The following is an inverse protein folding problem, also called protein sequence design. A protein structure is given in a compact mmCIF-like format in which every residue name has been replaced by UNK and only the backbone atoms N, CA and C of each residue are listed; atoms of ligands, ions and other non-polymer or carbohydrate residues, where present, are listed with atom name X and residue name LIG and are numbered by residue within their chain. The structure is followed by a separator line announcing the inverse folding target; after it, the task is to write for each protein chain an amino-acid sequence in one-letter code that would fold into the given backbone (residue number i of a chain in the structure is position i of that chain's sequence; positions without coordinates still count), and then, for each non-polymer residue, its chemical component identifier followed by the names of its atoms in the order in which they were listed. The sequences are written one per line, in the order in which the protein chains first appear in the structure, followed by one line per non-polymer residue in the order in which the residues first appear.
data_IF_900120917298
#
_entry.id   IF_900120917298
#
_cell.length_a   1.000
_cell.length_b   1.000
_cell.length_c   1.000
_cell.angle_alpha   90.00
_cell.angle_beta   90.00
_cell.angle_gamma   90.00
#
_symmetry.space_group_name_H-M   'P 1'
#
loop_
_entity.id
_entity.type
_entity.pdbx_description
1 polymer ?
#
# COMPACT_ATOMS: atom_id res chain seq x y z
N UNK A 1 0.24 11.12 -0.86
CA UNK A 1 0.19 11.86 0.65
C UNK A 1 1.30 10.88 1.96
N UNK A 2 1.80 10.87 2.18
CA UNK A 2 2.89 10.23 2.78
C UNK A 2 2.26 9.77 3.82
N UNK A 3 1.91 10.80 4.82
CA UNK A 3 0.68 10.10 6.01
C UNK A 3 -0.37 9.27 6.07
N UNK A 4 -0.97 9.78 4.49
CA UNK A 4 -1.82 8.18 4.11
C UNK A 4 -1.57 7.10 4.02
N UNK A 5 -0.31 7.15 3.62
CA UNK A 5 0.41 5.85 2.19
C UNK A 5 0.59 4.85 4.06
N UNK A 6 0.83 5.86 4.89
CA UNK A 6 1.11 5.20 5.91
C UNK A 6 0.48 4.41 7.07
N UNK A 7 -0.57 5.55 7.06
CA UNK A 7 -1.89 5.40 7.92
C UNK A 7 -2.68 3.78 6.90
N UNK A 8 -2.87 3.47 5.87
CA UNK A 8 -3.00 2.59 5.08
C UNK A 8 -2.45 1.04 5.69
N UNK A 9 -0.77 1.50 5.08
CA UNK A 9 -0.06 0.51 5.77
C UNK A 9 -0.12 0.26 6.97
N UNK A 10 -0.20 0.64 8.36
CA UNK A 10 -0.50 0.40 9.28
C UNK A 10 -2.05 -0.25 9.63
N UNK A 11 -3.54 0.11 8.57
CA UNK A 11 -4.32 -0.71 8.77
C UNK A 11 -4.22 -2.58 8.08
N UNK A 12 -2.78 -2.15 7.26
CA UNK A 12 -3.24 -3.76 6.80
C UNK A 12 -2.18 -4.49 7.63
N UNK A 13 -1.64 -4.10 8.61
CA UNK A 13 -0.34 -4.35 9.40
C UNK A 13 -0.32 -6.10 9.90
N UNK A 14 -1.46 -6.02 10.34
CA UNK A 14 -2.52 -7.41 11.08
C UNK A 14 -2.52 -8.10 10.29
N UNK A 15 -2.49 -7.88 8.93
CA UNK A 15 -2.43 -9.14 8.10
C UNK A 15 -1.07 -9.52 7.38
N UNK A 16 -0.29 -8.79 7.75
CA UNK A 16 1.28 -9.11 7.30
C UNK A 16 1.61 -9.82 8.46
N UNK A 17 2.42 -11.24 7.85
CA UNK A 17 3.37 -11.81 8.28
C UNK A 17 4.76 -11.26 8.89
N UNK A 18 4.90 -11.47 10.57
CA UNK A 18 6.11 -10.57 11.15
C UNK A 18 6.68 -9.19 10.67
N UNK A 19 4.92 -8.67 10.57
CA UNK A 19 5.73 -7.31 9.97
C UNK A 19 5.45 -6.32 11.69
N UNK A 20 6.62 -5.38 11.34
CA UNK A 20 6.53 -4.23 12.14
C UNK A 20 7.20 -2.99 11.44
N UNK A 21 6.73 -2.05 12.33
CA UNK A 21 7.52 -0.51 11.76
C UNK A 21 9.29 -0.22 12.27
N UNK A 22 9.97 -0.12 11.97
CA UNK A 22 11.35 -0.19 12.06
C UNK A 22 11.51 1.02 12.65
N UNK A 23 11.03 1.92 11.97
CA UNK A 23 11.12 3.92 11.95
C UNK A 23 9.60 4.05 11.50
N UNK A 24 9.34 5.38 11.59
CA UNK A 24 8.29 6.06 10.88
C UNK A 24 8.35 5.56 9.79
N UNK A 25 9.08 5.54 9.25
CA UNK A 25 9.55 5.83 7.19
C UNK A 25 10.00 3.95 6.90
N UNK A 26 9.80 3.25 7.35
CA UNK A 26 10.08 1.88 7.02
C UNK A 26 9.29 0.46 7.96
N UNK A 27 9.08 0.28 7.62
CA UNK A 27 7.87 -1.78 7.56
C UNK A 27 8.54 -2.41 6.78
N UNK A 28 8.54 -3.74 7.81
CA UNK A 28 8.90 -4.49 7.37
C UNK A 28 8.01 -5.93 7.70
N UNK A 29 8.46 -6.94 6.86
CA UNK A 29 7.15 -8.48 7.19
C UNK A 29 7.44 -9.27 6.14
N UNK A 30 7.44 -10.09 6.12
CA UNK A 30 7.72 -11.29 5.15
C UNK A 30 6.66 -10.76 3.75
N UNK A 31 7.40 -11.10 2.82
CA UNK A 31 6.54 -10.45 1.27
C UNK A 31 5.31 -11.89 0.85
N UNK A 32 4.52 -11.17 0.94
CA UNK A 32 3.56 -11.91 0.37
C UNK A 32 3.77 -12.14 -0.77
N UNK A 33 4.13 -11.91 -2.26
CA UNK A 33 4.53 -12.13 -3.43
C UNK A 33 5.30 -13.95 -3.52
N UNK A 34 6.30 -13.99 -2.82
CA UNK A 34 7.27 -15.20 -2.60
C UNK A 34 7.07 -15.94 -1.58
N UNK A 35 6.34 -15.46 -0.63
CA UNK A 35 6.10 -16.52 0.57
C UNK A 35 7.73 -16.40 1.65
N UNK A 36 8.42 -15.28 1.11
CA UNK A 36 10.10 -15.00 1.82
C UNK A 36 10.45 -16.68 2.31
N UNK A 37 11.33 -16.60 2.94
CA UNK A 37 12.19 -18.18 3.40
C UNK A 37 11.82 -18.97 3.41
N UNK A 38 11.51 -20.33 2.73
CA UNK A 38 10.52 -21.38 3.15
C UNK A 38 11.30 -21.80 4.12
N UNK A 39 12.77 -21.71 4.35
CA UNK A 39 13.96 -22.58 5.24
C UNK A 39 13.51 -21.90 6.61
N UNK A 40 13.23 -20.55 6.47
CA UNK A 40 12.90 -19.96 8.01
C UNK A 40 12.36 -19.08 7.89
N UNK A 41 11.03 -19.56 8.55
CA UNK A 41 9.80 -18.56 8.71
C UNK A 41 9.90 -17.24 9.75
N UNK A 42 10.90 -17.01 10.25
CA UNK A 42 11.02 -15.75 11.13
C UNK A 42 11.95 -14.56 10.24
N UNK A 43 12.44 -15.18 9.00
CA UNK A 43 13.00 -14.24 8.29
C UNK A 43 12.21 -13.38 7.35
N UNK A 44 12.17 -11.89 7.48
CA UNK A 44 10.75 -10.65 6.78
C UNK A 44 11.96 -9.91 6.26
N UNK A 45 12.11 -10.19 4.62
CA UNK A 45 12.62 -9.30 3.60
C UNK A 45 12.06 -8.77 2.91
N UNK A 46 10.87 -8.67 3.00
CA UNK A 46 10.25 -7.27 2.49
C UNK A 46 9.82 -6.02 2.78
N UNK A 47 10.20 -4.56 2.54
CA UNK A 47 10.40 -3.60 3.30
C UNK A 47 9.70 -2.61 2.39
N UNK A 48 8.63 -1.51 2.76
CA UNK A 48 8.20 -0.44 2.71
C UNK A 48 9.08 0.50 3.18
N UNK A 49 9.57 1.44 2.54
CA UNK A 49 10.34 2.49 2.50
C UNK A 49 9.89 3.70 1.85
N UNK A 50 10.52 5.13 2.10
CA UNK A 50 10.25 6.53 1.53
C UNK A 50 11.37 6.53 0.65
N UNK A 51 10.56 6.76 -0.59
CA UNK A 51 11.27 7.40 -1.81
C UNK A 51 10.48 8.41 -2.26
N UNK A 52 11.26 10.21 -2.09
CA UNK A 52 10.72 10.89 -3.11
C UNK A 52 9.03 11.31 -2.46
N UNK A 53 9.00 11.43 -0.96
CA UNK A 53 7.98 11.73 -0.53
C UNK A 53 6.57 10.89 -0.66
N UNK A 54 6.96 9.27 -1.14
CA UNK A 54 5.82 8.17 -1.09
C UNK A 54 6.58 6.99 -0.63
N UNK A 55 6.01 5.88 -0.10
CA UNK A 55 6.34 4.69 -0.02
C UNK A 55 6.97 4.07 -1.37
N UNK A 56 7.50 2.99 -1.13
CA UNK A 56 7.70 2.04 -1.99
C UNK A 56 7.87 0.65 -1.59
N UNK A 57 7.87 -0.27 -2.19
CA UNK A 57 7.82 -1.82 -1.31
C UNK A 57 9.18 -2.39 -2.34
N UNK A 58 9.56 -3.25 -1.82
CA UNK A 58 10.82 -4.02 -2.12
C UNK A 58 10.95 -5.13 -1.25
N UNK A 59 11.29 -6.42 -2.01
CA UNK A 59 11.72 -7.93 -1.71
C UNK A 59 12.90 -7.97 -1.72
N UNK A 60 13.76 -8.20 -1.04
CA UNK A 60 14.80 -8.86 -1.10
C UNK A 60 15.07 -10.25 -1.22
N UNK A 61 14.19 -11.09 -1.06
CA UNK A 61 14.04 -12.32 -1.50
C UNK A 61 14.02 -12.47 -2.88
N UNK A 62 12.60 -11.81 -3.55
CA UNK A 62 12.08 -12.24 -5.22
C UNK A 62 12.54 -10.97 -5.59
N UNK A 63 13.15 -10.23 -5.21
CA UNK A 63 13.65 -9.06 -6.05
C UNK A 63 12.00 -7.85 -6.74
N UNK A 64 10.81 -8.02 -5.91
CA UNK A 64 9.75 -7.41 -6.34
C UNK A 64 9.75 -6.13 -6.00
N UNK A 65 9.33 -5.04 -6.45
CA UNK A 65 9.80 -3.74 -6.30
C UNK A 65 8.27 -3.24 -7.29
N UNK A 66 7.67 -1.99 -6.31
CA UNK A 66 6.04 -1.54 -6.70
C UNK A 66 6.17 -0.44 -5.59
N UNK A 67 5.02 0.33 -5.88
CA UNK A 67 4.83 1.46 -4.99
C UNK A 67 3.94 0.78 -3.89
N UNK A 68 3.77 0.91 -2.63
CA UNK A 68 3.16 0.41 -1.63
C UNK A 68 1.85 0.36 -1.66
N UNK A 69 0.94 1.94 -2.24
CA UNK A 69 -0.22 1.95 -3.03
C UNK A 69 -0.27 0.52 -3.57
N UNK A 70 0.78 -0.08 -4.70
CA UNK A 70 0.28 -0.69 -5.70
C UNK A 70 0.29 -1.97 -4.92
N UNK A 71 0.90 -2.68 -3.67
CA UNK A 71 1.26 -3.60 -2.85
C UNK A 71 -0.32 -3.78 -2.42
N UNK A 72 -1.08 -2.32 -1.64
CA UNK A 72 -1.76 -2.60 -1.23
C UNK A 72 -2.79 -3.23 -1.85
N UNK A 73 -3.16 -2.78 -3.31
CA UNK A 73 -4.21 -3.10 -4.11
C UNK A 73 -3.81 -4.53 -4.76
N UNK A 74 -2.75 -4.89 -4.76
CA UNK A 74 -2.85 -6.27 -5.18
C UNK A 74 -3.27 -7.32 -3.61
N UNK A 75 -2.86 -7.12 -2.80
CA UNK A 75 -3.28 -7.94 -1.54
C UNK A 75 -4.28 -7.74 -0.96
N UNK A 76 -4.66 -6.25 -1.05
CA UNK A 76 -5.78 -6.02 -0.16
C UNK A 76 -6.60 -4.85 -0.85
N UNK A 77 -7.37 -5.25 -1.64
CA UNK A 77 -8.12 -4.62 -2.78
C UNK A 77 -8.92 -4.04 -2.10
N UNK A 78 -10.06 -4.27 -1.23
CA UNK A 78 -10.76 -3.13 -0.53
C UNK A 78 -10.16 -2.26 -0.02
N UNK A 79 -9.11 -2.19 0.77
CA UNK A 79 -8.19 -1.35 1.38
C UNK A 79 -7.62 -0.57 0.74
N UNK A 80 -7.46 -0.72 -0.44
CA UNK A 80 -7.00 -0.09 -1.90
C UNK A 80 -8.06 0.66 -2.29
N UNK A 81 -9.29 0.41 -1.73
CA UNK A 81 -10.57 0.82 -2.33
C UNK A 81 -10.68 2.39 -1.62
N UNK A 82 -10.46 1.71 -0.21
CA UNK A 82 -10.86 3.11 0.87
C UNK A 82 -9.51 3.95 1.12
N UNK A 83 -8.45 3.59 0.49
CA UNK A 83 -7.32 4.52 0.26
C UNK A 83 -7.70 5.45 -0.83
N UNK A 84 -8.50 5.08 -1.71
CA UNK A 84 -8.56 6.51 -3.12
C UNK A 84 -9.48 6.96 -2.70
N UNK A 85 -10.56 6.91 -2.04
CA UNK A 85 -11.86 7.81 -1.40
C UNK A 85 -10.87 8.47 -0.26
N UNK A 86 -10.52 8.72 0.93
CA UNK A 86 -9.50 9.39 1.62
C UNK A 86 -8.81 9.81 0.85
N UNK A 87 -8.08 9.14 -0.34
CA UNK A 87 -7.11 9.99 -0.96
C UNK A 87 -7.97 11.32 -1.97
N UNK A 88 -8.61 11.08 -2.62
CA UNK A 88 -9.70 11.87 -3.37
C UNK A 88 -10.48 12.82 -2.42
N UNK A 89 -11.01 13.04 -0.78
CA UNK A 89 -11.28 13.35 -0.14
C UNK A 89 -10.12 14.50 0.41
N UNK A 90 -9.01 14.22 0.44
CA UNK A 90 -7.92 14.84 1.35
C UNK A 90 -7.09 15.60 0.17
N UNK A 91 -7.48 15.25 -0.71
CA UNK A 91 -6.25 16.10 -1.78
C UNK A 91 -7.05 17.13 -2.44
N UNK A 92 -8.49 17.15 -2.59
CA UNK A 92 -9.56 18.19 -3.09
C UNK A 92 -9.75 18.03 -4.44
N UNK A 93 -9.54 16.79 -4.92
CA UNK A 93 -9.99 16.71 -6.26
C UNK A 93 -10.86 15.47 -6.63
N UNK A 94 -12.33 16.33 -5.82
CA UNK A 94 -13.22 15.56 -6.09
C UNK A 94 -13.55 14.40 -7.73
N UNK A 95 -13.94 13.74 -7.92
CA UNK A 95 -14.58 13.52 -9.07
C UNK A 95 -15.38 14.24 -9.44
N UNK A 96 -15.48 14.97 -10.35
CA UNK A 96 -16.45 16.24 -10.97
C UNK A 96 -17.52 15.49 -11.13
N UNK A 97 -18.10 16.09 -10.72
CA UNK A 97 -19.23 15.30 -10.91
C UNK A 97 -19.87 15.58 -11.24
N UNK A 98 -19.33 15.44 -12.26
CA UNK A 98 -19.35 15.52 -12.58
C UNK A 98 -20.51 15.06 -13.15
N UNK A 99 -20.63 15.65 -13.48
CA UNK A 99 -21.25 15.48 -13.13
C UNK A 99 -21.59 15.29 -13.50
N UNK A 100 -21.66 14.56 -13.44
CA UNK A 100 -21.81 14.55 -13.97
C UNK A 100 -21.94 13.76 -14.02
N UNK A 101 -22.32 12.93 -13.66
CA UNK A 101 -22.00 12.79 -13.62
C UNK A 101 -22.21 11.52 -13.64
N UNK A 102 -21.78 11.17 -13.84
CA UNK A 102 -21.28 10.83 -13.77
C UNK A 102 -21.17 9.47 -13.33
N UNK A 103 -21.15 8.94 -13.16
CA UNK A 103 -20.66 8.90 -13.04
C UNK A 103 -20.10 8.29 -12.45
N UNK A 104 -19.81 7.72 -12.80
CA UNK A 104 -19.18 7.37 -12.42
C UNK A 104 -18.89 7.31 -12.47
N UNK A 105 -18.72 6.79 -11.86
CA UNK A 105 -17.41 6.60 -12.00
C UNK A 105 -17.28 6.19 -11.80
N UNK A 106 -16.56 5.86 -11.76
CA UNK A 106 -16.38 5.24 -11.70
C UNK A 106 -15.80 5.38 -11.51
N UNK A 107 -15.32 4.72 -11.98
CA UNK A 107 -13.99 4.62 -11.27
C UNK A 107 -13.59 4.98 -11.74
N UNK A 108 -13.46 5.10 -12.92
CA UNK A 108 -12.10 5.31 -12.63
C UNK A 108 -11.86 5.90 -12.30
N UNK A 109 -12.28 5.35 -12.61
CA UNK A 109 -11.74 6.54 -12.25
C UNK A 109 -10.69 6.25 -11.45
N UNK A 110 -9.73 5.69 -11.52
CA UNK A 110 -7.98 5.63 -11.54
C UNK A 110 -7.85 4.27 -12.19
#
# INVERSE_FOLDING_TARGET
MLWLERKYLSLVLSYLDNAKWKNENTLNHRCPYCGDSQKNPHKARGFHFVVEQSFVYKCHNCGKSTSSVKFIKDNFPETHRDYIKEWLKESGKKPKVHASGHKMPSANVY
#
